data_IF_313498422084
#
_entry.id   IF_313498422084
#
_cell.length_a   1.000
_cell.length_b   1.000
_cell.length_c   1.000
_cell.angle_alpha   90.00
_cell.angle_beta   90.00
_cell.angle_gamma   90.00
#
_symmetry.space_group_name_H-M   'P 1'
#
loop_
_entity.id
_entity.type
_entity.pdbx_description
1 polymer ?
#
# COMPACT_ATOMS: atom_id res chain seq x y z
N UNK A 1 23.97 -25.27 6.21
CA UNK A 1 23.69 -26.29 4.68
C UNK A 1 22.39 -27.12 5.39
N UNK A 2 21.40 -26.49 4.57
CA UNK A 2 20.00 -27.33 4.02
C UNK A 2 19.74 -27.33 2.85
N UNK A 3 20.23 -28.49 1.76
CA UNK A 3 19.10 -28.31 0.50
C UNK A 3 17.82 -28.84 0.78
N UNK A 4 17.08 -27.90 0.33
CA UNK A 4 15.43 -28.31 0.24
C UNK A 4 15.52 -28.47 -1.35
N UNK A 5 15.40 -29.74 -1.25
CA UNK A 5 14.81 -30.70 -2.48
C UNK A 5 13.52 -30.47 -2.94
N UNK A 6 12.90 -29.12 -3.17
CA UNK A 6 11.59 -28.74 -4.17
C UNK A 6 11.25 -29.56 -5.30
N UNK A 7 10.55 -30.68 -5.53
CA UNK A 7 10.45 -31.44 -6.96
C UNK A 7 9.72 -30.86 -7.60
N UNK A 8 10.78 -30.79 -9.00
CA UNK A 8 10.50 -29.81 -9.93
C UNK A 8 8.78 -29.92 -10.57
N UNK A 9 8.31 -30.39 -10.31
CA UNK A 9 7.15 -31.03 -11.04
C UNK A 9 5.71 -30.42 -10.37
N UNK A 10 5.65 -29.40 -9.26
CA UNK A 10 4.58 -29.14 -8.39
C UNK A 10 4.82 -27.83 -9.26
N UNK A 11 5.81 -26.90 -9.07
CA UNK A 11 6.42 -25.38 -10.00
C UNK A 11 5.70 -25.71 -11.03
N UNK A 12 5.90 -26.60 -12.27
CA UNK A 12 5.25 -26.95 -13.73
C UNK A 12 4.13 -26.56 -14.03
N UNK A 13 3.27 -26.92 -12.65
CA UNK A 13 1.86 -27.08 -13.13
C UNK A 13 1.42 -26.20 -12.52
N UNK A 14 1.88 -25.54 -11.44
CA UNK A 14 1.30 -23.83 -11.19
C UNK A 14 1.82 -22.81 -11.97
N UNK A 15 2.71 -22.85 -12.11
CA UNK A 15 3.30 -22.01 -13.37
C UNK A 15 2.44 -22.17 -15.03
N UNK A 16 2.44 -22.92 -15.32
CA UNK A 16 1.37 -23.59 -16.70
C UNK A 16 0.11 -22.77 -16.60
N UNK A 17 -0.61 -22.67 -15.05
CA UNK A 17 -1.93 -22.26 -14.95
C UNK A 17 -1.87 -20.69 -14.97
N UNK A 18 -0.21 -20.05 -14.09
CA UNK A 18 -0.89 -18.99 -14.18
C UNK A 18 -0.44 -18.12 -15.78
N UNK A 19 0.56 -18.64 -16.68
CA UNK A 19 0.80 -18.65 -17.86
C UNK A 19 -0.49 -18.55 -18.92
N UNK A 20 -1.31 -19.67 -18.68
CA UNK A 20 -2.63 -19.38 -19.18
C UNK A 20 -3.59 -18.68 -19.15
N UNK A 21 -3.61 -18.22 -18.14
CA UNK A 21 -4.41 -16.86 -18.01
C UNK A 21 -4.00 -15.78 -18.43
N UNK A 22 -2.38 -15.49 -18.41
CA UNK A 22 -1.82 -14.35 -19.17
C UNK A 22 -2.14 -13.84 -20.51
N UNK A 23 -1.82 -15.36 -21.26
CA UNK A 23 -2.16 -15.22 -22.99
C UNK A 23 -3.42 -14.44 -23.17
N UNK A 24 -5.05 -14.85 -22.34
CA UNK A 24 -5.77 -14.28 -22.80
C UNK A 24 -6.33 -12.66 -23.03
N UNK A 25 -5.79 -12.04 -22.09
CA UNK A 25 -5.52 -10.95 -21.68
C UNK A 25 -4.55 -9.75 -23.62
N UNK A 26 -3.94 -9.82 -24.27
CA UNK A 26 -2.92 -9.66 -24.72
C UNK A 26 -3.44 -9.56 -26.46
N UNK A 27 -4.56 -9.95 -26.56
CA UNK A 27 -4.95 -10.22 -28.09
C UNK A 27 -5.87 -8.81 -28.69
N UNK A 28 -5.67 -7.66 -27.89
CA UNK A 28 -6.23 -6.63 -28.07
C UNK A 28 -6.38 -5.75 -29.85
N UNK A 29 -5.73 -6.49 -30.88
CA UNK A 29 -5.27 -5.85 -32.09
C UNK A 29 -5.19 -6.36 -33.28
N UNK A 30 -6.61 -7.31 -33.36
CA UNK A 30 -6.78 -8.23 -35.07
C UNK A 30 -7.91 -7.41 -35.94
N UNK A 31 -7.61 -6.80 -36.65
CA UNK A 31 -8.85 -6.38 -37.85
C UNK A 31 -9.75 -7.23 -37.85
N UNK A 32 -11.36 -6.61 -37.37
CA UNK A 32 -12.45 -7.65 -37.56
C UNK A 32 -12.74 -8.26 -38.93
N UNK A 33 -12.26 -9.51 -39.31
CA UNK A 33 -13.06 -9.80 -40.30
C UNK A 33 -13.71 -10.93 -39.39
N UNK A 34 -15.26 -10.77 -39.88
CA UNK A 34 -16.46 -11.16 -39.08
C UNK A 34 -16.00 -12.96 -39.88
N UNK A 35 -16.03 -13.65 -38.84
CA UNK A 35 -16.11 -15.16 -39.17
C UNK A 35 -17.37 -15.37 -38.99
N UNK A 36 -17.85 -16.32 -39.78
CA UNK A 36 -19.61 -16.75 -39.65
C UNK A 36 -19.20 -17.38 -37.93
N UNK A 37 -20.34 -17.06 -37.12
CA UNK A 37 -20.67 -17.82 -35.53
C UNK A 37 -20.75 -18.54 -35.84
N UNK A 38 -19.30 -19.31 -35.33
CA UNK A 38 -18.84 -21.08 -34.83
C UNK A 38 -20.64 -21.14 -34.07
N UNK A 39 -21.59 -21.87 -34.76
CA UNK A 39 -22.60 -22.49 -33.59
C UNK A 39 -22.44 -23.68 -32.65
N UNK A 40 -22.18 -22.84 -31.25
CA UNK A 40 -21.99 -23.94 -30.29
C UNK A 40 -21.05 -23.50 -29.79
N UNK A 41 -20.35 -23.06 -28.53
CA UNK A 41 -19.34 -24.12 -27.98
C UNK A 41 -19.70 -25.41 -27.60
N UNK A 42 -18.63 -26.28 -27.78
CA UNK A 42 -19.15 -27.69 -27.54
C UNK A 42 -19.03 -27.84 -26.37
N UNK A 43 -20.28 -28.72 -26.22
CA UNK A 43 -20.31 -29.05 -24.79
C UNK A 43 -19.57 -29.36 -23.63
N UNK A 44 -18.74 -29.98 -23.98
CA UNK A 44 -17.70 -30.35 -23.11
C UNK A 44 -16.77 -29.27 -22.30
N UNK A 45 -16.23 -28.06 -23.57
CA UNK A 45 -16.01 -27.06 -23.46
C UNK A 45 -16.81 -25.89 -22.28
N UNK A 46 -18.47 -26.41 -22.87
CA UNK A 46 -18.78 -25.56 -21.99
C UNK A 46 -19.09 -25.92 -20.16
N UNK A 47 -19.00 -27.44 -20.17
CA UNK A 47 -19.36 -27.93 -19.09
C UNK A 47 -17.74 -27.54 -18.15
N UNK A 48 -16.90 -27.67 -18.44
CA UNK A 48 -15.23 -27.32 -18.19
C UNK A 48 -15.81 -25.93 -17.63
N UNK A 49 -16.14 -24.89 -18.54
CA UNK A 49 -16.17 -23.50 -18.33
C UNK A 49 -16.61 -23.21 -16.75
N UNK A 50 -17.58 -23.68 -16.76
CA UNK A 50 -18.78 -24.01 -16.04
C UNK A 50 -18.56 -24.60 -14.78
N UNK A 51 -17.48 -25.47 -15.03
CA UNK A 51 -17.14 -26.07 -13.35
C UNK A 51 -15.91 -25.04 -12.99
N UNK A 52 -14.78 -24.69 -14.26
CA UNK A 52 -14.21 -23.65 -13.14
C UNK A 52 -14.66 -22.19 -12.63
N UNK A 53 -15.46 -21.97 -13.58
CA UNK A 53 -16.60 -20.96 -12.90
C UNK A 53 -17.15 -21.01 -11.49
N UNK A 54 -17.48 -21.92 -11.07
CA UNK A 54 -18.15 -22.62 -9.92
C UNK A 54 -17.15 -22.81 -9.07
N UNK A 55 -16.11 -23.36 -9.59
CA UNK A 55 -14.83 -23.76 -8.28
C UNK A 55 -14.41 -22.37 -8.32
N UNK A 56 -14.59 -20.68 -9.36
CA UNK A 56 -13.73 -20.04 -8.61
C UNK A 56 -14.59 -18.96 -7.34
N UNK A 57 -16.22 -19.18 -7.91
CA UNK A 57 -16.90 -18.67 -6.94
C UNK A 57 -16.93 -18.58 -5.89
N UNK A 58 -16.91 -20.45 -5.30
CA UNK A 58 -16.26 -21.05 -4.44
C UNK A 58 -15.45 -20.91 -3.37
N UNK A 59 -14.18 -20.64 -4.37
CA UNK A 59 -12.94 -20.45 -3.78
C UNK A 59 -13.19 -18.74 -3.39
N UNK A 60 -13.87 -17.73 -4.22
CA UNK A 60 -14.28 -16.49 -3.51
C UNK A 60 -15.16 -16.37 -2.73
N UNK A 61 -15.97 -17.48 -2.00
CA UNK A 61 -16.95 -17.19 -1.17
C UNK A 61 -16.13 -17.60 -0.02
N UNK A 62 -15.20 -18.61 0.24
CA UNK A 62 -14.47 -18.98 0.87
C UNK A 62 -13.86 -17.79 1.25
N UNK A 63 -13.01 -17.16 0.83
CA UNK A 63 -11.94 -16.49 0.74
C UNK A 63 -11.83 -14.93 1.51
N UNK A 64 -13.66 -14.79 0.99
CA UNK A 64 -14.63 -13.51 1.41
C UNK A 64 -14.92 -13.40 2.71
N UNK A 65 -15.13 -15.09 3.54
CA UNK A 65 -15.84 -15.54 4.80
C UNK A 65 -14.38 -15.22 5.56
N UNK A 66 -13.39 -15.52 5.29
CA UNK A 66 -12.06 -15.47 5.77
C UNK A 66 -11.27 -14.12 6.20
N UNK A 67 -11.74 -12.97 4.50
CA UNK A 67 -11.64 -11.51 4.69
C UNK A 67 -12.45 -11.09 5.89
N UNK A 68 -14.30 -11.21 5.92
CA UNK A 68 -14.75 -10.92 6.97
C UNK A 68 -14.54 -11.15 8.14
N UNK A 69 -14.02 -12.69 8.52
CA UNK A 69 -13.69 -12.76 9.84
C UNK A 69 -11.79 -11.80 10.22
N UNK A 70 -11.59 -11.93 9.21
CA UNK A 70 -9.58 -10.71 9.62
C UNK A 70 -10.34 -9.36 9.95
N UNK A 71 -11.27 -9.34 9.01
CA UNK A 71 -11.65 -7.53 9.06
C UNK A 71 -12.30 -7.41 10.55
N UNK A 72 -13.16 -8.20 11.35
CA UNK A 72 -13.65 -8.05 12.53
C UNK A 72 -12.46 -8.16 13.62
N UNK A 73 -11.28 -8.94 13.39
CA UNK A 73 -10.53 -8.87 14.38
C UNK A 73 -9.41 -7.09 14.00
N UNK A 74 -9.81 -6.74 13.22
CA UNK A 74 -8.52 -5.60 12.88
C UNK A 74 -9.19 -4.25 12.99
N UNK A 75 -10.81 -4.16 12.70
CA UNK A 75 -11.63 -3.08 13.01
C UNK A 75 -11.29 -2.35 14.32
N UNK A 76 -11.33 -2.74 15.27
CA UNK A 76 -11.06 -2.16 16.68
C UNK A 76 -9.82 -1.23 16.67
N UNK A 77 -8.37 -2.24 16.15
CA UNK A 77 -7.43 -1.76 16.00
C UNK A 77 -7.11 -0.48 15.51
N UNK A 78 -7.95 -0.16 13.75
CA UNK A 78 -7.51 0.69 13.38
C UNK A 78 -8.51 2.24 13.94
N UNK A 79 -9.50 1.48 14.55
CA UNK A 79 -10.10 3.41 15.34
C UNK A 79 -9.46 3.15 16.35
N UNK A 80 -8.08 2.77 17.11
CA UNK A 80 -7.49 2.83 18.32
C UNK A 80 -6.89 4.93 17.80
N UNK A 81 -7.15 5.84 19.08
CA UNK A 81 -6.54 6.97 18.97
C UNK A 81 -5.50 7.30 20.00
N UNK A 82 -4.19 7.56 19.55
CA UNK A 82 -3.22 7.60 20.91
C UNK A 82 -2.68 6.47 21.96
N UNK A 83 -1.62 5.03 21.21
CA UNK A 83 -1.59 5.31 20.20
C UNK A 83 -2.13 4.88 19.08
N UNK A 84 -1.61 5.10 18.15
CA UNK A 84 -2.19 4.19 17.03
C UNK A 84 -1.80 2.81 16.54
N UNK A 85 -2.47 2.00 16.70
CA UNK A 85 -2.33 0.76 16.41
C UNK A 85 -1.46 -0.12 15.19
N UNK A 86 -0.88 -0.20 14.99
CA UNK A 86 0.23 0.14 13.96
C UNK A 86 0.18 -1.55 13.39
N UNK A 87 -0.13 -2.58 14.47
CA UNK A 87 0.03 -3.32 14.18
C UNK A 87 -1.47 -4.26 12.98
N UNK A 88 -2.13 -3.25 13.82
CA UNK A 88 -3.66 -3.59 12.90
C UNK A 88 -3.74 -3.24 11.61
N UNK A 89 -2.84 -2.05 11.15
CA UNK A 89 -2.47 -1.44 9.92
C UNK A 89 -2.16 -2.94 8.94
N UNK A 90 -0.57 -3.19 9.72
CA UNK A 90 0.32 -3.75 8.88
C UNK A 90 -0.63 -5.80 8.86
N UNK A 91 -1.50 -5.56 9.47
CA UNK A 91 -2.57 -7.13 9.28
C UNK A 91 -3.49 -6.69 8.19
N UNK A 92 -3.44 -5.74 8.00
CA UNK A 92 -4.33 -5.60 6.86
C UNK A 92 -3.36 -5.62 5.43
N UNK A 93 -2.38 -5.44 5.62
CA UNK A 93 -1.66 -5.79 4.38
C UNK A 93 -1.08 -7.58 4.61
N UNK A 94 -0.52 -7.72 5.47
CA UNK A 94 0.00 -9.36 5.32
C UNK A 94 -1.26 -10.10 5.65
N UNK A 95 -2.45 -10.16 6.40
CA UNK A 95 -3.59 -11.29 6.82
C UNK A 95 -4.95 -10.79 5.57
N UNK A 96 -5.47 -9.28 6.01
CA UNK A 96 -6.33 -9.12 4.69
C UNK A 96 -6.43 -8.89 3.55
N UNK A 97 -5.63 -8.41 3.06
CA UNK A 97 -5.10 -8.03 1.94
C UNK A 97 -4.96 -9.80 0.91
N UNK A 98 -4.26 -10.42 1.34
CA UNK A 98 -4.15 -11.52 0.59
C UNK A 98 -5.29 -12.42 -0.01
N UNK A 99 -6.43 -13.01 1.11
CA UNK A 99 -7.67 -13.50 0.63
C UNK A 99 -8.62 -12.19 -0.10
N UNK A 100 -8.76 -11.05 0.38
CA UNK A 100 -9.11 -10.28 -0.79
C UNK A 100 -8.94 -10.14 -1.67
N UNK A 101 -7.79 -10.17 -2.31
CA UNK A 101 -7.08 -10.43 -3.60
C UNK A 101 -7.33 -11.55 -4.47
N UNK A 102 -7.73 -12.45 -3.64
CA UNK A 102 -8.44 -13.74 -4.48
C UNK A 102 -9.69 -13.42 -4.65
N UNK A 103 -10.45 -12.94 -3.70
CA UNK A 103 -12.06 -12.75 -4.46
C UNK A 103 -11.60 -11.76 -5.18
N UNK A 104 -11.08 -10.75 -5.18
CA UNK A 104 -11.01 -9.58 -6.44
C UNK A 104 -10.62 -10.32 -7.88
N UNK A 105 -9.57 -11.31 -7.75
CA UNK A 105 -9.23 -11.82 -8.59
C UNK A 105 -10.46 -13.36 -9.78
N UNK A 106 -10.92 -13.32 -8.44
CA UNK A 106 -11.84 -14.56 -8.67
C UNK A 106 -13.40 -13.81 -9.44
N UNK A 107 -13.65 -12.39 -9.09
CA UNK A 107 -14.44 -12.27 -9.29
C UNK A 107 -14.63 -10.98 -10.94
N UNK A 108 -13.33 -10.66 -10.93
CA UNK A 108 -12.73 -9.42 -12.46
C UNK A 108 -12.73 -10.95 -13.81
N UNK A 109 -12.69 -12.16 -13.85
CA UNK A 109 -13.26 -12.83 -14.50
C UNK A 109 -14.48 -13.37 -14.81
N UNK A 110 -15.11 -13.22 -16.11
CA UNK A 110 -16.24 -14.16 -16.17
C UNK A 110 -17.74 -13.08 -16.34
N UNK A 111 -18.49 -13.94 -17.11
CA UNK A 111 -19.99 -12.79 -17.19
C UNK A 111 -20.79 -13.09 -15.63
N UNK A 112 -21.65 -11.61 -15.57
CA UNK A 112 -21.84 -11.20 -13.95
C UNK A 112 -23.56 -12.35 -13.93
N UNK A 113 -23.07 -13.81 -13.45
CA UNK A 113 -24.60 -14.03 -12.73
C UNK A 113 -24.87 -13.61 -11.47
N UNK A 114 -26.34 -14.01 -10.82
CA UNK A 114 -26.95 -13.52 -9.62
C UNK A 114 -25.94 -13.70 -8.39
N UNK A 115 -25.64 -14.90 -8.59
CA UNK A 115 -23.87 -15.21 -7.15
C UNK A 115 -23.00 -14.59 -7.26
N UNK A 116 -22.56 -14.08 -8.71
CA UNK A 116 -21.75 -13.38 -8.92
C UNK A 116 -21.72 -11.57 -8.32
N UNK A 117 -23.00 -11.40 -8.73
CA UNK A 117 -23.35 -10.14 -8.02
C UNK A 117 -23.35 -9.95 -6.78
N UNK A 118 -24.13 -10.90 -5.76
CA UNK A 118 -24.36 -10.70 -4.60
C UNK A 118 -22.86 -10.98 -3.93
N UNK A 119 -21.95 -11.56 -4.82
CA UNK A 119 -20.63 -11.76 -3.85
C UNK A 119 -19.50 -10.12 -4.25
N UNK A 120 -20.18 -9.77 -5.22
CA UNK A 120 -19.52 -8.87 -5.69
C UNK A 120 -19.94 -7.61 -4.89
N UNK A 121 -21.10 -7.12 -4.67
CA UNK A 121 -21.75 -6.21 -3.81
C UNK A 121 -20.84 -6.74 -1.98
N UNK A 122 -20.76 -7.80 -1.85
CA UNK A 122 -20.36 -8.40 -0.27
C UNK A 122 -18.58 -7.99 -0.18
N UNK A 123 -17.92 -8.38 -1.37
CA UNK A 123 -16.56 -7.65 -1.63
C UNK A 123 -16.61 -6.16 -1.45
N UNK A 124 -17.73 -5.35 -2.35
CA UNK A 124 -17.40 -3.78 -2.43
C UNK A 124 -17.78 -3.31 -0.93
N UNK A 125 -18.90 -3.46 -0.47
CA UNK A 125 -18.62 -3.20 1.44
C UNK A 125 -17.96 -3.56 2.08
N UNK A 126 -16.90 -4.91 1.85
CA UNK A 126 -15.83 -5.10 2.57
C UNK A 126 -14.87 -4.11 2.35
N UNK A 127 -14.51 -3.91 1.47
CA UNK A 127 -13.21 -3.33 0.30
C UNK A 127 -13.36 -1.55 1.42
N UNK A 128 -14.88 -1.21 1.01
CA UNK A 128 -14.97 0.21 1.20
C UNK A 128 -15.23 0.49 2.87
N UNK A 129 -15.51 -0.59 3.23
CA UNK A 129 -15.91 -0.29 5.09
C UNK A 129 -14.25 -0.47 5.31
N UNK A 130 -13.62 -0.94 4.96
CA UNK A 130 -11.53 -1.50 5.93
C UNK A 130 -11.55 0.45 5.26
N UNK A 131 -11.23 0.17 4.06
CA UNK A 131 -10.54 1.65 3.97
C UNK A 131 -11.31 3.08 4.60
N UNK A 132 -12.63 2.97 4.52
CA UNK A 132 -13.23 4.02 5.31
C UNK A 132 -12.53 4.06 6.78
N UNK A 133 -12.29 2.88 7.25
CA UNK A 133 -12.43 2.52 8.97
C UNK A 133 -10.77 2.79 8.87
N UNK A 134 -10.18 2.56 7.92
CA UNK A 134 -8.43 3.00 8.35
C UNK A 134 -8.20 4.20 8.09
N UNK A 135 -8.67 4.83 6.70
CA UNK A 135 -8.31 6.67 6.96
C UNK A 135 -9.33 7.10 7.78
N UNK A 136 -10.28 7.05 8.38
CA UNK A 136 -11.02 7.44 9.72
C UNK A 136 -10.03 7.67 10.81
N UNK A 137 -9.45 6.23 11.41
CA UNK A 137 -7.94 6.18 12.49
C UNK A 137 -7.47 6.60 12.31
N UNK A 138 -6.77 6.79 10.81
CA UNK A 138 -5.35 7.61 10.53
C UNK A 138 -5.61 9.46 10.44
N UNK A 139 -6.80 9.83 9.85
CA UNK A 139 -7.39 11.28 10.38
C UNK A 139 -7.50 11.57 11.69
N UNK A 140 -8.28 10.59 12.40
CA UNK A 140 -8.45 11.08 13.63
C UNK A 140 -6.85 10.97 14.56
N UNK A 141 -5.95 9.92 14.18
CA UNK A 141 -4.28 10.01 14.87
C UNK A 141 -3.69 11.38 14.54
N UNK A 142 -3.50 11.75 13.12
CA UNK A 142 -3.43 12.93 12.62
C UNK A 142 -4.04 14.59 13.22
N UNK A 143 -4.79 14.37 13.28
CA UNK A 143 -5.06 15.80 13.44
C UNK A 143 -4.94 15.85 14.97
N UNK A 144 -4.85 15.11 15.99
CA UNK A 144 -4.20 15.45 17.21
C UNK A 144 -2.70 16.69 16.71
N UNK A 145 -1.95 15.81 15.79
CA UNK A 145 -0.76 16.65 15.25
C UNK A 145 -0.91 17.82 14.55
N UNK A 146 -1.98 18.03 13.86
CA UNK A 146 -1.92 18.65 12.82
C UNK A 146 -2.12 20.15 12.71
N UNK A 147 -2.13 20.77 14.13
CA UNK A 147 -2.02 21.98 14.38
C UNK A 147 -0.39 22.15 14.46
N UNK A 148 0.53 21.60 14.97
CA UNK A 148 1.45 21.52 14.91
C UNK A 148 2.63 21.20 13.96
N UNK A 149 1.69 20.09 12.59
CA UNK A 149 2.57 20.31 11.71
C UNK A 149 2.13 21.45 10.86
N UNK A 150 1.41 22.29 10.88
CA UNK A 150 0.87 23.10 9.74
C UNK A 150 1.05 24.29 10.44
N UNK A 151 0.92 24.70 11.66
CA UNK A 151 1.20 25.97 12.03
C UNK A 151 2.43 26.45 12.35
N UNK A 152 3.14 27.51 12.09
CA UNK A 152 4.44 27.64 12.40
C UNK A 152 4.58 28.79 13.18
N UNK A 153 3.84 29.66 14.08
CA UNK A 153 3.49 30.13 14.94
C UNK A 153 3.50 29.70 16.04
N UNK A 154 3.13 28.15 16.00
CA UNK A 154 2.63 27.33 16.96
C UNK A 154 4.28 26.60 17.42
N UNK A 155 4.55 26.33 16.12
CA UNK A 155 5.79 25.63 15.90
C UNK A 155 7.20 26.54 16.87
N UNK A 156 6.84 28.28 16.57
CA UNK A 156 7.84 29.20 17.22
C UNK A 156 7.33 29.42 18.63
N UNK A 157 6.35 28.92 19.51
CA UNK A 157 5.83 29.97 20.16
C UNK A 157 6.10 29.17 21.50
N UNK A 158 6.26 27.88 21.29
CA UNK A 158 7.19 27.18 22.42
C UNK A 158 7.96 26.95 23.50
N UNK A 159 8.74 28.61 23.80
CA UNK A 159 9.68 28.68 24.38
C UNK A 159 9.24 29.04 26.15
N UNK A 160 7.96 29.21 26.13
CA UNK A 160 7.18 29.73 27.05
C UNK A 160 6.03 28.75 27.59
N UNK A 161 6.79 28.06 28.63
CA UNK A 161 5.57 27.29 29.75
C UNK A 161 4.41 27.76 29.55
N UNK A 162 3.58 26.61 29.77
CA UNK A 162 1.69 26.76 29.70
C UNK A 162 0.93 27.40 28.31
N UNK A 163 0.14 26.73 27.82
CA UNK A 163 -0.77 25.58 28.50
C UNK A 163 -1.30 25.36 27.49
N UNK A 164 -1.98 24.08 27.19
CA UNK A 164 -2.89 23.31 26.32
C UNK A 164 -2.07 22.29 25.80
N UNK A 165 -0.77 22.30 24.88
CA UNK A 165 -0.22 21.71 24.12
C UNK A 165 0.40 20.42 24.16
N UNK A 166 0.93 19.15 23.49
CA UNK A 166 1.55 17.98 23.36
C UNK A 166 3.23 18.47 23.49
N UNK A 167 4.03 18.19 24.30
CA UNK A 167 5.43 18.31 24.10
C UNK A 167 6.01 17.77 23.12
N UNK A 168 7.41 17.80 22.31
CA UNK A 168 7.81 17.86 20.95
C UNK A 168 8.54 16.17 21.83
N UNK A 169 7.95 15.69 22.20
CA UNK A 169 8.56 14.33 22.68
C UNK A 169 8.95 13.23 21.74
N UNK A 170 10.01 12.67 22.37
CA UNK A 170 10.21 11.42 21.46
C UNK A 170 9.03 10.18 21.27
N UNK A 171 8.05 10.64 22.08
CA UNK A 171 6.94 9.78 21.89
C UNK A 171 6.22 9.86 21.01
N UNK A 172 5.79 11.65 20.83
CA UNK A 172 5.11 12.17 19.89
C UNK A 172 6.19 11.73 18.19
N UNK A 173 7.08 12.57 18.02
CA UNK A 173 7.48 12.34 16.69
C UNK A 173 7.81 10.71 15.91
N UNK A 174 7.82 9.72 17.01
CA UNK A 174 7.81 8.26 16.91
C UNK A 174 6.23 8.17 16.85
N UNK A 175 5.33 8.55 17.25
CA UNK A 175 3.78 8.22 16.75
C UNK A 175 3.47 9.03 15.54
N UNK A 176 3.95 10.20 14.86
CA UNK A 176 3.82 10.76 13.71
C UNK A 176 4.61 9.74 12.46
N UNK A 177 6.10 9.10 12.93
CA UNK A 177 6.34 8.36 11.88
C UNK A 177 5.67 6.61 11.83
N UNK A 178 4.94 6.32 13.18
CA UNK A 178 3.82 5.37 13.07
C UNK A 178 3.02 5.74 12.05
N UNK A 179 2.14 6.76 12.04
CA UNK A 179 1.13 7.01 11.29
C UNK A 179 1.40 7.11 10.13
N UNK A 180 2.48 7.26 9.64
CA UNK A 180 3.18 7.22 8.45
C UNK A 180 3.51 5.44 7.89
N UNK A 181 3.72 4.76 8.99
CA UNK A 181 3.58 3.27 8.52
C UNK A 181 2.80 3.13 8.08
N UNK A 182 1.46 3.13 8.87
CA UNK A 182 -0.04 3.04 8.70
C UNK A 182 -0.34 3.57 7.30
N UNK A 183 -0.04 4.33 7.02
CA UNK A 183 -0.82 5.17 5.71
C UNK A 183 0.33 4.22 4.69
N UNK A 184 1.14 3.56 4.73
CA UNK A 184 1.77 2.65 3.58
C UNK A 184 1.41 1.66 3.39
N UNK A 185 1.00 1.06 4.36
CA UNK A 185 0.18 -0.51 4.80
C UNK A 185 -1.16 -0.31 4.07
N UNK A 186 -1.95 1.02 4.26
CA UNK A 186 -3.44 0.98 3.39
C UNK A 186 -2.83 1.46 1.75
N UNK A 187 -1.94 2.55 1.59
CA UNK A 187 -1.76 2.63 0.19
C UNK A 187 -1.66 1.33 -0.46
N UNK A 188 -0.78 1.18 -0.17
CA UNK A 188 -0.17 -1.05 -0.97
C UNK A 188 -2.12 -1.72 -0.44
N UNK A 189 -2.69 -2.14 0.30
CA UNK A 189 -4.03 -2.18 0.85
C UNK A 189 -4.94 -2.03 -0.87
N UNK A 190 -4.85 -0.33 -0.58
CA UNK A 190 -5.27 0.35 -1.61
C UNK A 190 -5.49 0.22 -2.58
N UNK A 191 -4.00 0.25 -3.58
CA UNK A 191 -3.40 0.35 -4.61
C UNK A 191 -3.67 -1.45 -5.68
N UNK A 192 -3.34 -2.17 -4.25
CA UNK A 192 -3.01 -3.99 -5.06
C UNK A 192 -4.57 -4.29 -5.64
N UNK A 193 -5.69 -3.81 -4.24
CA UNK A 193 -7.36 -4.20 -4.68
C UNK A 193 -7.89 -3.10 -5.94
N UNK A 194 -7.62 -1.85 -5.51
CA UNK A 194 -7.40 -0.58 -6.54
C UNK A 194 -7.79 -1.36 -8.23
N UNK A 195 -6.73 -1.96 -8.49
CA UNK A 195 -6.12 -2.21 -9.91
C UNK A 195 -7.03 -2.88 -10.07
N UNK A 196 -8.01 -4.18 -9.90
CA UNK A 196 -9.24 -4.70 -10.16
C UNK A 196 -10.66 -3.64 -10.74
N UNK A 197 -10.31 -2.86 -11.52
CA UNK A 197 -11.47 -1.77 -12.45
C UNK A 197 -12.57 -2.40 -12.23
N UNK A 198 -13.11 -3.35 -12.95
CA UNK A 198 -14.03 -3.81 -12.66
C UNK A 198 -15.10 -4.52 -11.53
N UNK A 199 -14.30 -4.32 -10.24
CA UNK A 199 -14.42 -4.91 -9.14
C UNK A 199 -14.32 -3.86 -8.03
N UNK A 200 -13.55 -3.18 -8.26
CA UNK A 200 -13.50 -1.74 -7.55
C UNK A 200 -13.95 -0.84 -8.09
N UNK A 201 -14.65 0.47 -7.51
CA UNK A 201 -15.01 2.20 -8.04
C UNK A 201 -13.97 2.48 -7.94
N UNK A 202 -13.44 2.87 -8.89
CA UNK A 202 -11.94 4.11 -9.52
C UNK A 202 -11.50 5.23 -8.73
N UNK A 203 -13.07 5.63 -8.23
CA UNK A 203 -12.65 6.90 -8.36
C UNK A 203 -13.10 7.24 -6.82
N UNK A 204 -13.52 6.48 -6.16
CA UNK A 204 -13.60 6.41 -4.72
C UNK A 204 -12.11 5.98 -3.70
N UNK A 205 -11.54 4.78 -4.31
CA UNK A 205 -10.26 4.28 -4.10
C UNK A 205 -9.06 5.68 -4.74
N UNK A 206 -8.99 5.94 -5.93
CA UNK A 206 -8.25 7.26 -5.90
C UNK A 206 -8.28 8.35 -5.03
N UNK A 207 -9.46 8.85 -4.57
CA UNK A 207 -9.64 10.11 -3.77
C UNK A 207 -8.88 9.52 -2.51
N UNK A 208 -9.25 8.39 -1.82
CA UNK A 208 -8.20 7.75 -0.90
C UNK A 208 -6.81 7.66 -0.39
N UNK A 209 -6.25 7.19 -1.75
CA UNK A 209 -4.58 6.97 -2.37
C UNK A 209 -4.58 8.40 -2.60
N UNK A 210 -5.11 9.79 -2.84
CA UNK A 210 -4.88 10.88 -3.01
C UNK A 210 -4.61 11.64 -1.64
N UNK A 211 -5.52 11.23 -0.70
CA UNK A 211 -5.66 11.60 0.34
C UNK A 211 -4.88 11.06 1.44
N UNK A 212 -4.46 10.26 1.30
CA UNK A 212 -3.27 9.03 1.85
C UNK A 212 -1.86 9.57 1.01
N UNK A 213 -1.08 10.04 0.17
CA UNK A 213 -0.49 10.92 -0.38
C UNK A 213 -0.07 12.41 0.33
N UNK A 214 -1.37 12.86 0.67
CA UNK A 214 -1.23 13.99 1.20
C UNK A 214 -1.01 14.19 2.60
N UNK A 215 -1.69 13.26 3.76
CA UNK A 215 -1.49 12.81 4.45
C UNK A 215 0.16 12.80 5.02
N UNK A 216 0.66 11.44 4.26
CA UNK A 216 2.69 11.29 4.00
C UNK A 216 2.92 12.34 3.83
N UNK A 217 2.87 13.24 2.76
CA UNK A 217 3.53 14.36 2.52
C UNK A 217 3.63 15.78 3.63
N UNK A 218 2.43 15.59 4.77
CA UNK A 218 2.29 16.12 5.74
C UNK A 218 3.05 15.76 7.12
N UNK A 219 3.08 14.73 6.96
CA UNK A 219 3.79 14.16 7.88
C UNK A 219 5.37 14.45 7.83
N UNK A 220 6.08 13.75 6.89
CA UNK A 220 7.45 14.12 6.41
C UNK A 220 7.98 15.81 6.27
N UNK A 221 7.02 16.63 5.88
CA UNK A 221 7.24 18.17 6.17
C UNK A 221 6.90 18.39 7.25
N UNK A 222 6.14 18.30 7.96
CA UNK A 222 6.47 18.40 9.15
C UNK A 222 7.60 18.01 10.66
N UNK A 223 8.17 16.70 10.55
CA UNK A 223 9.51 16.13 10.56
C UNK A 223 10.27 16.81 10.23
N UNK A 224 10.83 17.60 9.26
CA UNK A 224 11.53 18.35 8.56
C UNK A 224 11.63 19.82 9.29
N UNK A 225 10.40 20.13 9.51
CA UNK A 225 10.18 21.17 10.03
C UNK A 225 10.88 21.67 11.29
N UNK A 226 10.04 20.29 12.11
CA UNK A 226 11.13 20.21 13.88
C UNK A 226 12.08 20.17 13.64
N UNK A 227 13.29 19.26 12.42
CA UNK A 227 14.38 18.76 12.55
C UNK A 227 14.84 20.43 12.25
N UNK A 228 14.37 21.49 11.38
CA UNK A 228 15.12 23.03 10.44
C UNK A 228 15.15 23.88 11.78
N UNK A 229 14.01 23.34 12.38
CA UNK A 229 13.76 24.93 13.33
C UNK A 229 14.95 24.46 14.78
N UNK A 230 15.52 23.50 14.65
CA UNK A 230 15.70 22.88 16.30
C UNK A 230 14.85 22.49 17.31
N UNK A 231 13.62 22.14 17.05
CA UNK A 231 12.61 21.54 17.97
C UNK A 231 12.77 20.36 18.63
N UNK A 232 13.90 19.58 18.01
CA UNK A 232 13.84 17.90 18.03
C UNK A 232 14.95 17.74 17.83
N UNK A 233 15.84 16.84 19.08
CA UNK A 233 17.36 16.81 19.03
C UNK A 233 17.38 15.65 17.33
N UNK A 234 18.74 15.44 16.99
CA UNK A 234 19.32 14.78 15.53
C UNK A 234 18.81 13.56 16.27
N UNK A 235 18.73 12.74 17.40
CA UNK A 235 18.15 11.61 17.57
C UNK A 235 17.25 11.19 17.06
N UNK A 236 16.17 12.39 17.66
CA UNK A 236 14.71 12.07 17.47
C UNK A 236 14.31 11.72 16.15
N UNK A 237 15.05 12.79 15.33
CA UNK A 237 15.33 12.97 14.14
C UNK A 237 15.56 11.77 13.15
N UNK A 238 16.53 11.30 13.80
CA UNK A 238 16.84 10.26 12.90
C UNK A 238 16.40 8.56 13.28
N UNK A 239 15.98 8.56 14.70
CA UNK A 239 14.80 7.48 14.87
C UNK A 239 13.53 7.49 13.84
N UNK A 240 13.17 8.66 13.94
CA UNK A 240 11.43 8.91 12.80
C UNK A 240 12.10 8.64 11.31
N UNK A 241 13.26 9.19 10.78
CA UNK A 241 13.35 9.14 9.20
C UNK A 241 13.53 7.64 9.27
N UNK A 242 14.29 6.81 10.11
CA UNK A 242 14.58 5.48 9.92
C UNK A 242 12.96 4.63 9.72
N UNK A 243 12.01 4.90 10.40
CA UNK A 243 10.53 4.55 10.64
C UNK A 243 10.16 4.60 9.11
N UNK A 244 10.35 5.73 8.81
CA UNK A 244 9.48 6.03 7.65
C UNK A 244 10.08 5.65 6.71
N UNK A 245 11.80 5.63 6.42
CA UNK A 245 12.45 4.81 5.31
C UNK A 245 12.20 3.07 5.05
N UNK A 246 11.74 2.93 6.28
CA UNK A 246 11.90 1.51 6.39
C UNK A 246 10.10 0.78 5.58
N UNK A 247 9.35 1.06 5.76
CA UNK A 247 8.07 1.71 4.95
C UNK A 247 7.51 2.38 4.05
N UNK A 248 8.23 2.98 3.40
CA UNK A 248 8.41 4.00 2.05
C UNK A 248 8.21 2.71 0.82
N UNK A 249 6.82 3.18 0.70
CA UNK A 249 6.63 2.50 -0.93
C UNK A 249 6.06 2.92 -2.23
N UNK A 250 6.15 4.62 -2.16
CA UNK A 250 6.23 5.75 -3.06
C UNK A 250 7.16 6.21 -3.68
N UNK A 251 7.52 6.39 -4.29
CA UNK A 251 8.54 7.00 -5.11
C UNK A 251 8.27 8.07 -5.31
N UNK A 252 7.05 8.91 -5.13
CA UNK A 252 6.91 10.21 -5.58
C UNK A 252 7.56 11.58 -4.11
N UNK A 253 7.79 10.60 -2.90
CA UNK A 253 8.11 10.65 -1.55
C UNK A 253 9.65 10.89 -1.46
N UNK A 254 9.89 10.60 -2.80
CA UNK A 254 11.78 10.42 -2.68
C UNK A 254 12.60 12.35 -2.36
N UNK A 255 11.59 12.56 -2.99
CA UNK A 255 12.75 14.61 -2.93
C UNK A 255 12.15 14.82 -1.40
N UNK A 256 10.88 14.59 -1.17
CA UNK A 256 10.43 15.50 0.61
C UNK A 256 11.07 14.43 1.50
N UNK A 257 11.67 13.45 1.54
CA UNK A 257 12.51 12.73 1.79
C UNK A 257 14.03 12.54 2.23
N UNK A 258 14.35 13.18 0.47
CA UNK A 258 15.65 13.08 0.74
C UNK A 258 15.58 14.90 1.41
N UNK A 259 15.17 15.58 1.19
CA UNK A 259 14.86 17.44 2.11
C UNK A 259 15.10 17.11 3.64
N UNK A 260 14.61 16.12 4.27
CA UNK A 260 14.48 15.41 4.95
C UNK A 260 15.93 14.75 5.52
N UNK A 261 16.66 13.92 5.11
CA UNK A 261 17.30 13.48 4.86
C UNK A 261 18.97 14.65 4.77
N UNK A 262 19.45 15.05 3.60
CA UNK A 262 19.74 16.13 4.14
C UNK A 262 19.86 17.27 5.40
N UNK A 263 18.92 17.56 6.40
CA UNK A 263 18.41 18.65 7.42
C UNK A 263 19.24 17.19 8.71
N UNK A 264 19.15 16.21 8.26
CA UNK A 264 19.61 15.09 9.50
C UNK A 264 21.08 15.04 9.23
N UNK A 265 21.72 14.41 8.04
CA UNK A 265 22.57 13.70 7.95
C UNK A 265 23.50 15.01 7.16
N UNK A 266 23.15 15.89 6.57
CA UNK A 266 24.17 17.17 5.67
C UNK A 266 23.78 16.48 4.53
N UNK A 267 23.89 17.81 3.58
CA UNK A 267 24.10 17.67 1.88
C UNK A 267 25.17 16.95 1.48
N UNK A 268 25.92 16.87 2.08
CA UNK A 268 27.13 15.89 1.24
C UNK A 268 27.07 14.55 1.60
N UNK A 269 26.23 14.56 2.34
CA UNK A 269 25.97 12.64 2.76
C UNK A 269 24.92 11.89 2.19
N UNK A 270 23.90 12.98 1.04
CA UNK A 270 22.39 12.52 0.25
C UNK A 270 23.20 12.91 -0.71
N UNK A 271 22.72 11.20 -1.82
CA UNK A 271 22.76 10.99 -3.13
C UNK A 271 21.66 10.86 -4.05
N UNK A 272 21.04 11.38 -4.81
CA UNK A 272 20.15 10.57 -5.79
C UNK A 272 20.66 10.29 -6.68
N UNK A 273 20.63 8.79 -7.30
CA UNK A 273 21.01 8.26 -8.53
C UNK A 273 19.51 7.92 -9.55
N UNK A 274 19.54 8.74 -10.49
CA UNK A 274 18.51 8.95 -11.51
C UNK A 274 19.49 7.49 -12.37
N UNK A 275 18.63 6.91 -12.43
CA UNK A 275 19.38 5.44 -13.65
C UNK A 275 19.59 6.33 -14.90
N UNK A 276 20.53 5.83 -15.66
CA UNK A 276 21.10 6.59 -16.84
C UNK A 276 20.28 5.54 -17.36
N UNK A 277 19.34 5.84 -18.62
CA UNK A 277 18.28 5.01 -19.76
C UNK A 277 19.43 4.53 -20.22
N UNK A 278 19.84 3.10 -20.16
CA UNK A 278 20.26 2.07 -21.00
C UNK A 278 19.71 0.83 -21.06
N UNK A 279 19.56 0.50 -22.30
CA UNK A 279 18.29 -0.08 -23.16
C UNK A 279 18.25 -1.43 -22.33
N UNK A 280 19.03 -2.03 -21.95
CA UNK A 280 19.04 -3.74 -21.38
C UNK A 280 18.98 -3.91 -19.70
N UNK A 281 18.20 -2.47 -19.21
CA UNK A 281 17.65 -2.82 -17.61
C UNK A 281 16.51 -3.15 -17.67
N UNK A 282 16.21 -4.73 -17.15
CA UNK A 282 14.73 -4.61 -16.62
C UNK A 282 13.78 -3.84 -16.10
N UNK A 283 14.33 -2.63 -15.71
CA UNK A 283 13.60 -2.08 -15.18
C UNK A 283 14.33 -0.52 -14.96
N UNK A 284 14.06 0.01 -16.09
CA UNK A 284 14.80 1.23 -16.51
C UNK A 284 14.49 2.63 -15.59
N UNK A 285 13.28 2.90 -14.38
CA UNK A 285 12.82 3.90 -13.77
C UNK A 285 13.16 3.33 -12.41
N UNK A 286 14.48 2.64 -12.26
CA UNK A 286 14.36 2.85 -10.12
C UNK A 286 15.09 3.97 -10.24
N UNK A 287 14.28 4.67 -9.15
CA UNK A 287 14.70 5.92 -8.65
C UNK A 287 15.78 5.40 -7.03
N UNK A 288 16.79 6.11 -6.94
CA UNK A 288 17.64 5.40 -5.83
C UNK A 288 18.22 6.50 -5.13
N UNK A 289 17.83 6.30 -4.17
CA UNK A 289 18.62 7.11 -2.96
C UNK A 289 19.35 6.89 -2.17
N UNK A 290 20.78 6.97 -1.79
CA UNK A 290 22.09 6.97 -1.01
C UNK A 290 22.27 8.07 -0.37
N UNK A 291 22.27 7.39 1.05
CA UNK A 291 22.34 8.03 2.26
C UNK A 291 23.78 7.47 2.87
N UNK A 292 24.69 8.39 3.56
CA UNK A 292 25.53 7.95 4.30
C UNK A 292 25.50 7.96 5.44
N UNK A 293 25.13 7.22 6.59
CA UNK A 293 24.14 7.27 7.71
C UNK A 293 25.70 7.71 8.76
N UNK A 294 26.16 6.92 9.25
CA UNK A 294 27.63 7.47 9.64
C UNK A 294 28.96 7.03 8.70
N UNK A 295 29.96 7.09 9.44
CA UNK A 295 31.46 7.17 8.73
C UNK A 295 31.70 5.86 7.72
N UNK A 296 30.97 4.63 7.78
CA UNK A 296 30.91 3.41 6.92
C UNK A 296 29.66 2.80 6.38
N UNK A 297 28.71 3.21 7.19
CA UNK A 297 27.10 3.26 6.73
C UNK A 297 26.70 3.81 5.75
N UNK A 298 26.01 2.97 5.02
CA UNK A 298 25.39 3.25 3.81
C UNK A 298 23.85 2.97 3.58
N UNK A 299 22.66 3.64 3.27
CA UNK A 299 21.51 2.83 3.24
C UNK A 299 21.20 3.65 1.71
N UNK A 300 20.64 2.63 0.82
CA UNK A 300 20.15 2.45 0.16
C UNK A 300 18.81 2.61 -0.21
N UNK A 301 18.15 3.23 -0.77
CA UNK A 301 16.61 3.57 -0.84
C UNK A 301 16.14 3.53 -1.93
N UNK A 302 15.28 1.87 -2.32
CA UNK A 302 14.90 1.99 -4.02
C UNK A 302 13.43 1.64 -3.18
N UNK A 303 12.64 2.17 -4.57
CA UNK A 303 11.28 2.43 -4.49
C UNK A 303 10.36 1.87 -5.97
#
# INVERSE_FOLDING_TARGET
MNKLNLSKNLYNKTFALLLCSIIVGSCSNIPVVTPASPSGIPSDLQDQLDKTSNSNNTSANNALIQSKFIYGQLVGGWNMINPIDVQAYHDTKTKLLPPMFIVANALSVGSINADKKSLTDDFRELYFNSLTQMFRGINNNLTLYQAYLENSQIINSTASSDSTGFPYTTEAIKTLANIFSATQDVELFSAQLGSFVNVSTSDETQKILDGIKNQQTIIINGILNFTTQNKITKSQAKDSYFIIVQSLTNANLLNTLGNLAISIFGKDNVAFNQSQLTPDQSNPNQVVMVIQEDDNTYRLINV
#
